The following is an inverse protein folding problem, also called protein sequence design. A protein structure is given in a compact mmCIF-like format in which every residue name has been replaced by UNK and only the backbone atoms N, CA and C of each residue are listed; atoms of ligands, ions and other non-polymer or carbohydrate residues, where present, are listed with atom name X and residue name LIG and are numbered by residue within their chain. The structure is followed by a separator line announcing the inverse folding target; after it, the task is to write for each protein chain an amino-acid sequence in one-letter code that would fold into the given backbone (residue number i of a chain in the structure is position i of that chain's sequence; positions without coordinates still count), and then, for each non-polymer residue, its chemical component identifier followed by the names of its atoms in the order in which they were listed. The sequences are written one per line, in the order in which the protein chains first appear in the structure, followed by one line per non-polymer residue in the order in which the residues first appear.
data_IF_061254152942
#
_entry.id   IF_061254152942
#
_cell.length_a   1.000
_cell.length_b   1.000
_cell.length_c   1.000
_cell.angle_alpha   90.00
_cell.angle_beta   90.00
_cell.angle_gamma   90.00
#
_symmetry.space_group_name_H-M   'P 1'
#
loop_
_entity.id
_entity.type
_entity.pdbx_description
1 polymer ?
#
# COMPACT_ATOMS: atom_id res chain seq x y z
N UNK A 1 7.35 -2.02 -1.29
CA UNK A 1 6.18 -1.21 -1.14
C UNK A 1 5.45 -0.68 -2.74
N UNK A 2 6.95 -0.25 -3.34
CA UNK A 2 6.66 0.28 -5.32
C UNK A 2 5.98 -0.90 -5.87
N UNK A 3 6.32 -2.39 -6.12
CA UNK A 3 5.85 -3.41 -6.36
C UNK A 3 4.08 -3.69 -6.31
N UNK A 4 3.86 -3.08 -4.81
CA UNK A 4 2.70 -3.28 -4.50
C UNK A 4 2.05 -2.62 -5.04
N UNK A 5 1.95 -0.98 -5.20
CA UNK A 5 1.30 0.51 -5.76
C UNK A 5 1.32 0.43 -7.08
N UNK A 6 2.49 -0.01 -7.66
CA UNK A 6 2.47 0.01 -8.62
C UNK A 6 1.34 -1.06 -9.79
N UNK A 7 0.86 -2.31 -8.94
CA UNK A 7 0.02 -3.30 -9.39
C UNK A 7 -1.36 -3.05 -9.62
N UNK A 8 -1.88 -2.33 -8.32
CA UNK A 8 -3.11 -1.56 -8.18
C UNK A 8 -3.87 -0.69 -9.64
N UNK A 9 -3.34 0.21 -10.10
CA UNK A 9 -3.75 0.49 -11.82
C UNK A 9 -3.96 -0.03 -12.61
N UNK A 10 -3.67 -1.83 -12.50
CA UNK A 10 -4.21 -2.42 -13.90
C UNK A 10 -4.80 -3.90 -13.30
N UNK A 11 -4.87 -5.33 -14.10
CA UNK A 11 -5.41 -6.50 -13.67
C UNK A 11 -4.79 -6.89 -12.65
N UNK A 12 -3.39 -6.71 -12.44
CA UNK A 12 -2.71 -7.37 -11.42
C UNK A 12 -3.05 -7.48 -10.15
N UNK A 13 -4.26 -6.94 -9.35
CA UNK A 13 -5.01 -7.27 -8.16
C UNK A 13 -4.62 -8.36 -7.81
N UNK A 14 -5.08 -9.26 -7.58
CA UNK A 14 -4.49 -10.38 -7.41
C UNK A 14 -3.08 -10.71 -6.93
N UNK A 15 -2.05 -10.17 -8.18
CA UNK A 15 -0.83 -10.07 -7.32
C UNK A 15 -0.48 -8.94 -6.23
N UNK A 16 -1.24 -7.95 -5.99
CA UNK A 16 -0.86 -6.96 -5.12
C UNK A 16 -1.74 -7.67 -4.03
N UNK A 17 -2.55 -8.54 -3.68
CA UNK A 17 -3.10 -9.39 -2.81
C UNK A 17 -2.34 -10.43 -2.06
N UNK A 18 -1.71 -11.35 -2.90
CA UNK A 18 -0.51 -12.14 -2.76
C UNK A 18 1.19 -11.79 -1.76
N UNK A 19 0.78 -9.65 -1.50
CA UNK A 19 1.61 -9.25 -1.34
C UNK A 19 1.41 -8.68 0.63
N UNK A 20 0.20 -9.28 0.70
CA UNK A 20 -0.29 -8.79 1.94
C UNK A 20 -0.21 -9.87 2.99
N UNK A 21 -0.35 -9.95 3.96
CA UNK A 21 -0.45 -11.35 5.24
C UNK A 21 -0.96 -12.12 5.11
N UNK A 22 -0.95 -13.87 5.01
CA UNK A 22 -1.54 -14.76 4.54
C UNK A 22 -1.90 -14.59 3.16
N UNK A 23 -1.16 -13.69 2.66
CA UNK A 23 -1.68 -13.94 0.99
C UNK A 23 -3.14 -13.19 0.45
N UNK A 24 -3.73 -12.19 1.39
CA UNK A 24 -4.86 -11.29 0.74
C UNK A 24 -5.00 -10.56 2.12
N UNK A 25 -5.77 -9.25 1.85
CA UNK A 25 -6.26 -8.57 2.85
C UNK A 25 -7.28 -8.71 3.89
N UNK A 26 -7.29 -7.84 4.64
CA UNK A 26 -8.55 -8.04 5.80
C UNK A 26 -10.06 -7.70 4.54
N UNK A 27 -11.03 -8.31 5.26
CA UNK A 27 -12.40 -8.24 4.65
C UNK A 27 -12.64 -6.90 4.06
N UNK A 28 -12.40 -5.95 4.95
CA UNK A 28 -12.55 -4.56 4.80
C UNK A 28 -10.67 -4.04 5.60
N UNK A 29 -10.23 -4.02 3.79
CA UNK A 29 -8.55 -3.88 4.23
C UNK A 29 -8.75 -2.11 4.47
N UNK A 30 -7.29 -2.34 5.14
CA UNK A 30 -7.24 -0.81 5.41
C UNK A 30 -6.68 0.53 4.56
N UNK A 31 -6.40 0.17 3.66
CA UNK A 31 -6.26 0.89 1.86
C UNK A 31 -7.74 0.83 1.09
N UNK A 32 -8.80 0.07 1.43
CA UNK A 32 -10.23 0.37 0.82
C UNK A 32 -10.34 1.54 0.10
N UNK A 33 -10.01 2.65 0.96
CA UNK A 33 -10.11 4.02 0.09
C UNK A 33 -9.47 3.69 -1.62
N UNK A 34 -8.14 3.40 -1.84
CA UNK A 34 -7.60 3.14 -3.24
C UNK A 34 -8.04 2.09 -3.91
N UNK A 35 -8.42 0.93 -3.31
CA UNK A 35 -8.99 -0.23 -3.53
C UNK A 35 -10.27 0.17 -4.18
N UNK A 36 -10.98 1.01 -4.02
CA UNK A 36 -12.56 1.30 -4.04
C UNK A 36 -12.56 2.31 -5.29
N UNK A 37 -11.39 2.58 -5.32
CA UNK A 37 -11.27 3.63 -6.84
C UNK A 37 -11.06 2.37 -8.38
N UNK A 38 -12.31 2.99 -8.91
CA UNK A 38 -12.27 2.66 -10.07
C UNK A 38 -11.38 3.23 -11.71
N UNK A 39 -11.81 2.19 -12.78
CA UNK A 39 -11.26 3.34 -14.27
C UNK A 39 -9.56 4.43 -13.97
N UNK A 40 -8.61 3.50 -13.37
CA UNK A 40 -7.29 4.42 -12.58
C UNK A 40 -6.52 4.31 -13.97
N UNK A 41 -5.90 5.50 -14.80
CA UNK A 41 -5.62 5.48 -15.81
C UNK A 41 -4.28 5.99 -15.48
N UNK A 42 -4.01 6.22 -14.42
CA UNK A 42 -2.34 6.56 -13.87
C UNK A 42 -2.25 6.96 -12.24
N UNK A 43 -1.03 6.02 -11.83
CA UNK A 43 -1.23 6.77 -10.28
C UNK A 43 0.29 6.98 -10.47
N UNK A 44 0.36 8.50 -9.17
CA UNK A 44 2.01 8.73 -8.89
C UNK A 44 2.03 8.74 -7.41
N UNK A 45 3.38 7.76 -7.21
CA UNK A 45 3.33 7.33 -6.01
C UNK A 45 4.47 7.86 -5.58
N UNK A 46 4.69 8.71 -3.84
CA UNK A 46 5.34 8.91 -3.42
C UNK A 46 5.60 8.62 -2.30
N UNK A 47 7.04 7.86 -1.78
CA UNK A 47 7.22 7.21 -0.85
C UNK A 47 8.20 8.13 0.12
N UNK A 48 8.03 8.08 1.43
CA UNK A 48 9.14 8.73 2.25
C UNK A 48 9.99 7.51 2.47
N UNK A 49 10.76 7.88 3.27
CA UNK A 49 11.82 6.93 4.15
C UNK A 49 11.28 5.93 5.66
N UNK A 50 11.47 5.00 5.06
CA UNK A 50 10.84 3.85 6.29
C UNK A 50 11.18 4.06 7.29
N UNK A 51 10.26 3.92 8.31
CA UNK A 51 10.57 4.72 9.52
C UNK A 51 10.21 3.26 10.89
N UNK A 52 11.05 2.83 11.58
CA UNK A 52 11.41 1.46 12.17
C UNK A 52 10.43 1.42 13.37
N UNK A 53 9.54 0.88 13.50
CA UNK A 53 8.41 0.06 14.65
C UNK A 53 8.72 -0.68 15.44
N UNK A 54 9.83 -1.18 15.36
CA UNK A 54 10.95 -1.65 16.87
C UNK A 54 12.00 -1.79 16.79
N UNK A 55 12.45 -1.95 18.38
CA UNK A 55 14.09 -1.16 18.61
C UNK A 55 14.70 -2.73 17.65
N UNK A 56 14.17 -3.51 17.10
CA UNK A 56 15.34 -4.57 16.82
C UNK A 56 16.10 -4.35 15.48
N UNK A 57 17.54 -5.20 15.03
CA UNK A 57 18.58 -4.59 14.53
C UNK A 57 19.12 -5.83 13.88
N UNK A 58 18.57 -5.67 12.37
CA UNK A 58 17.30 -4.59 11.83
C UNK A 58 15.85 -5.05 12.20
N UNK A 59 15.44 -4.01 12.06
CA UNK A 59 13.83 -3.42 12.33
C UNK A 59 13.49 -4.63 11.37
N UNK A 60 12.00 -5.53 11.95
CA UNK A 60 11.48 -6.42 11.93
C UNK A 60 9.55 -6.11 11.47
N UNK A 61 9.80 -4.87 11.84
CA UNK A 61 8.39 -3.84 11.57
C UNK A 61 8.86 -2.71 11.29
N UNK A 62 8.50 -2.26 9.74
CA UNK A 62 8.37 -0.65 9.35
C UNK A 62 6.74 -0.31 9.13
N UNK A 63 7.28 0.72 9.21
CA UNK A 63 5.73 1.82 8.22
C UNK A 63 6.48 2.81 6.96
N UNK A 64 5.98 2.48 5.99
CA UNK A 64 6.01 3.29 4.81
C UNK A 64 5.05 4.22 4.65
N UNK A 65 5.51 5.71 5.12
CA UNK A 65 4.73 6.70 4.70
C UNK A 65 4.21 7.13 3.02
N UNK A 66 3.30 7.17 2.83
CA UNK A 66 2.90 7.14 1.14
C UNK A 66 1.85 8.39 0.68
N UNK A 67 2.21 9.16 -0.46
CA UNK A 67 1.40 10.28 -0.61
C UNK A 67 1.01 9.35 -2.43
N UNK A 68 0.06 9.36 -2.50
CA UNK A 68 -0.84 9.22 -3.57
C UNK A 68 -1.62 10.28 -4.67
N UNK A 69 -1.25 10.55 -5.86
CA UNK A 69 -2.06 10.93 -6.78
C UNK A 69 -2.70 10.09 -7.95
N UNK A 70 -4.09 9.39 -7.76
CA UNK A 70 -4.73 8.78 -8.59
C UNK A 70 -5.29 9.78 -9.43
N UNK A 71 -5.25 9.66 -10.95
CA UNK A 71 -6.19 10.24 -12.03
C UNK A 71 -6.94 9.35 -12.59
N UNK A 72 -8.40 9.57 -12.55
CA UNK A 72 -9.50 8.42 -13.54
C UNK A 72 -9.72 9.31 -14.12
N UNK A 73 -11.01 8.76 -14.90
CA UNK A 73 -11.86 9.42 -15.90
C UNK A 73 -12.80 10.48 -15.31
N UNK A 74 -12.69 10.60 -14.28
CA UNK A 74 -13.55 11.21 -13.56
C UNK A 74 -12.91 12.42 -13.23
N UNK A 75 -11.82 12.34 -12.45
CA UNK A 75 -10.99 13.41 -11.99
C UNK A 75 -9.91 12.71 -11.58
N UNK A 76 -9.61 13.91 -10.20
CA UNK A 76 -7.74 13.37 -9.67
C UNK A 76 -8.22 13.31 -8.45
N UNK A 77 -7.83 12.61 -7.36
CA UNK A 77 -7.57 12.04 -6.29
C UNK A 77 -6.28 12.02 -5.54
N UNK A 78 -6.66 12.98 -4.36
CA UNK A 78 -5.44 12.26 -3.44
C UNK A 78 -5.42 11.42 -2.04
N UNK A 79 -4.63 10.49 -1.64
CA UNK A 79 -4.44 10.25 -0.98
C UNK A 79 -3.18 9.80 0.01
N UNK A 80 -3.13 10.24 1.55
CA UNK A 80 -2.13 9.99 1.92
C UNK A 80 -2.30 9.05 3.18
N UNK A 81 -1.33 8.52 3.69
CA UNK A 81 -1.35 7.33 4.68
C UNK A 81 0.25 6.71 5.00
N UNK A 82 -0.10 5.46 5.07
CA UNK A 82 1.28 4.70 5.19
C UNK A 82 0.69 3.28 5.41
N UNK A 83 1.93 2.46 5.28
CA UNK A 83 1.66 1.07 4.97
C UNK A 83 2.72 0.28 6.02
N UNK A 84 2.21 -0.74 6.17
CA UNK A 84 3.19 -1.73 7.79
C UNK A 84 3.32 -2.91 7.15
N UNK A 85 5.14 -3.05 7.22
CA UNK A 85 5.13 -4.20 6.77
C UNK A 85 6.28 -4.57 7.52
N UNK A 86 6.40 -5.89 7.60
CA UNK A 86 6.88 -7.30 8.02
C UNK A 86 7.74 -8.01 7.21
N UNK A 87 8.81 -8.86 7.55
CA UNK A 87 9.33 -10.04 6.68
C UNK A 87 8.30 -11.45 6.96
N UNK A 88 8.00 -11.81 5.60
CA UNK A 88 7.20 -13.26 5.81
C UNK A 88 7.74 -14.49 6.04
N UNK A 89 6.90 -14.89 6.70
CA UNK A 89 7.70 -16.14 7.39
C UNK A 89 8.17 -17.35 6.40
N UNK A 90 9.54 -17.85 6.68
CA UNK A 90 10.52 -18.49 5.58
C UNK A 90 10.91 -18.01 4.45
N UNK A 91 10.94 -16.59 4.54
CA UNK A 91 11.42 -16.02 3.27
C UNK A 91 12.13 -14.42 3.29
N UNK A 92 12.85 -14.44 2.60
CA UNK A 92 13.61 -12.49 2.66
C UNK A 92 12.69 -11.81 2.31
N UNK A 93 11.19 -12.12 1.58
CA UNK A 93 10.64 -11.08 1.25
C UNK A 93 9.71 -10.18 2.34
N UNK A 94 9.26 -9.48 1.64
CA UNK A 94 8.40 -8.67 2.98
C UNK A 94 6.84 -8.07 2.84
N UNK A 95 5.94 -8.59 3.64
CA UNK A 95 4.80 -8.39 3.39
C UNK A 95 3.53 -7.66 3.97
N UNK A 96 2.55 -7.04 3.56
CA UNK A 96 1.60 -5.93 3.93
C UNK A 96 0.59 -6.76 5.45
N UNK A 97 0.80 -6.45 6.70
CA UNK A 97 0.28 -6.50 7.68
C UNK A 97 -1.01 -5.52 7.98
N UNK A 98 -0.43 -4.01 7.41
CA UNK A 98 -1.17 -3.07 8.05
C UNK A 98 -1.25 -2.03 7.22
N UNK A 99 -2.28 -1.26 7.00
CA UNK A 99 -2.10 0.11 6.18
C UNK A 99 -2.77 1.73 7.19
N UNK A 100 -2.64 2.37 6.55
CA UNK A 100 -4.01 3.74 6.78
C UNK A 100 -3.85 4.64 5.30
N UNK A 101 -4.73 4.56 4.79
CA UNK A 101 -5.37 5.29 3.87
C UNK A 101 -6.08 6.17 3.70
N UNK A 102 -6.39 7.83 3.29
CA UNK A 102 -7.44 8.66 3.79
C UNK A 102 -7.36 9.82 2.21
N UNK A 103 -8.31 9.94 1.72
CA UNK A 103 -8.39 10.89 0.62
C UNK A 103 -8.44 11.96 1.76
N UNK A 104 -7.52 13.14 0.92
CA UNK A 104 -7.31 14.61 1.30
C UNK A 104 -8.40 15.28 0.73
N UNK A 105 -8.56 15.91 1.29
CA UNK A 105 -10.42 17.01 1.15
C UNK A 105 -9.86 17.94 0.76
N UNK A 106 -9.82 19.10 -0.49
CA UNK A 106 -9.50 20.20 -0.94
C UNK A 106 -10.07 20.85 -0.53
#
# INVERSE_FOLDING_TARGET
MQRYLGALPGAARGDADALWSGGRPAPVPDDAALRGIGNIQSMRINNDAPIALDQEQPPRRIEVPVQLIVRTDTGTQRLVGAYRLQPRSGSDDWEIYSATLHAVLR
#
